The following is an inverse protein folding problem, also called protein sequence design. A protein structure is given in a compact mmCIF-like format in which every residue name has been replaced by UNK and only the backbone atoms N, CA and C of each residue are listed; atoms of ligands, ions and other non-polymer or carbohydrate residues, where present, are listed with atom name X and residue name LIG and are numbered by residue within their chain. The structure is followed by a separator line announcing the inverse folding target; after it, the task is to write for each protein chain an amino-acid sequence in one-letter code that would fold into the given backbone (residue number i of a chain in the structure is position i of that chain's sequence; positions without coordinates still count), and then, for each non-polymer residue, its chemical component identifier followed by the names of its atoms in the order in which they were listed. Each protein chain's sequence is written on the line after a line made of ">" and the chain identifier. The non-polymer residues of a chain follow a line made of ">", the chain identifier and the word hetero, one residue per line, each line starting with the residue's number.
data_IF_852039267015
#
_entry.id   IF_852039267015
#
_cell.length_a   1.000
_cell.length_b   1.000
_cell.length_c   1.000
_cell.angle_alpha   90.00
_cell.angle_beta   90.00
_cell.angle_gamma   90.00
#
_symmetry.space_group_name_H-M   'P 1'
#
loop_
_entity.id
_entity.type
_entity.pdbx_description
1 polymer ?
#
# COMPACT_ATOMS: atom_id res chain seq x y z
N UNK A 1 61.96 -26.84 28.18
CA UNK A 1 60.88 -25.96 27.22
C UNK A 1 59.97 -26.33 26.36
N UNK A 2 58.63 -26.35 26.58
CA UNK A 2 57.76 -27.01 26.15
C UNK A 2 57.14 -25.95 25.08
N UNK A 3 57.21 -26.03 23.71
CA UNK A 3 57.01 -25.37 22.85
C UNK A 3 55.21 -25.80 22.72
N UNK A 4 54.89 -24.88 23.10
CA UNK A 4 52.94 -24.55 23.10
C UNK A 4 53.07 -23.94 21.68
N UNK A 5 52.31 -24.94 20.67
CA UNK A 5 52.50 -24.62 19.30
C UNK A 5 50.40 -24.32 19.32
N UNK A 6 50.29 -23.29 19.70
CA UNK A 6 48.83 -22.43 19.25
C UNK A 6 48.54 -22.92 17.99
N UNK A 7 48.03 -23.71 17.19
CA UNK A 7 47.22 -23.39 15.68
C UNK A 7 46.33 -22.65 15.74
N UNK A 8 46.43 -21.43 15.29
CA UNK A 8 45.36 -20.71 15.21
C UNK A 8 44.87 -21.04 13.88
N UNK A 9 43.71 -21.23 14.06
CA UNK A 9 41.99 -21.61 12.73
C UNK A 9 42.24 -20.22 12.42
N UNK A 10 43.01 -20.04 11.03
CA UNK A 10 42.47 -18.93 10.04
C UNK A 10 41.23 -19.32 9.43
N UNK A 11 39.53 -18.42 10.46
CA UNK A 11 38.30 -18.72 10.18
C UNK A 11 38.86 -18.17 8.35
N UNK A 12 38.36 -18.35 7.43
CA UNK A 12 38.04 -18.18 6.21
C UNK A 12 37.11 -16.92 5.95
N UNK A 13 37.00 -15.98 5.86
CA UNK A 13 35.62 -14.99 5.50
C UNK A 13 35.25 -15.57 4.70
N UNK A 14 34.36 -16.03 4.82
CA UNK A 14 33.06 -16.46 3.34
C UNK A 14 32.80 -15.42 2.87
N UNK A 15 32.86 -15.00 1.71
CA UNK A 15 32.88 -14.18 0.71
C UNK A 15 31.09 -13.84 0.45
N UNK A 16 30.38 -13.08 1.28
CA UNK A 16 29.22 -13.39 0.97
C UNK A 16 28.22 -11.93 1.29
N UNK A 17 27.38 -11.64 0.28
CA UNK A 17 26.49 -10.42 1.39
C UNK A 17 25.11 -10.80 2.19
N UNK A 18 24.77 -9.49 2.67
CA UNK A 18 23.62 -9.73 3.74
C UNK A 18 22.42 -9.07 3.45
N UNK A 19 21.55 -9.20 3.22
CA UNK A 19 20.33 -8.61 2.70
C UNK A 19 19.35 -9.24 4.32
N UNK A 20 18.80 -7.79 4.46
CA UNK A 20 17.78 -7.62 5.57
C UNK A 20 16.39 -6.77 5.33
N UNK A 21 15.36 -7.31 5.49
CA UNK A 21 14.20 -7.14 4.98
C UNK A 21 13.72 -5.83 6.56
N UNK A 22 12.47 -5.29 6.22
CA UNK A 22 11.81 -4.69 6.93
C UNK A 22 10.58 -4.13 6.00
N UNK A 23 9.30 -4.26 6.88
CA UNK A 23 7.95 -4.00 6.04
C UNK A 23 7.44 -2.87 7.20
N UNK A 24 6.99 -1.76 6.26
CA UNK A 24 6.35 -0.55 6.28
C UNK A 24 5.64 -0.47 6.15
N UNK A 25 4.70 -1.64 5.01
CA UNK A 25 3.47 -1.99 4.61
C UNK A 25 2.81 -2.10 6.51
N UNK A 26 0.81 -2.11 6.29
CA UNK A 26 0.36 -2.11 6.58
C UNK A 26 -0.69 -3.81 7.21
N UNK A 27 0.11 -4.78 6.22
CA UNK A 27 -0.11 -5.95 5.80
C UNK A 27 0.94 -6.64 5.83
N UNK A 28 1.16 -8.04 6.29
CA UNK A 28 2.10 -8.99 6.67
C UNK A 28 2.64 -9.41 4.96
N UNK A 29 4.31 -8.89 4.97
CA UNK A 29 4.77 -9.57 3.74
C UNK A 29 5.33 -10.64 3.48
N UNK A 30 4.73 -11.28 2.91
CA UNK A 30 4.98 -13.33 2.81
C UNK A 30 6.41 -12.99 1.85
N UNK A 31 7.45 -12.83 2.14
CA UNK A 31 8.89 -13.07 1.90
C UNK A 31 8.61 -14.18 1.02
N UNK A 32 9.05 -14.39 -0.70
CA UNK A 32 9.34 -16.19 -1.50
C UNK A 32 10.68 -15.70 -2.13
N UNK A 33 11.05 -16.84 -2.23
CA UNK A 33 12.20 -17.25 -3.22
C UNK A 33 11.48 -17.62 -4.51
N UNK A 34 12.50 -17.76 -5.24
CA UNK A 34 12.72 -18.03 -6.80
C UNK A 34 11.12 -19.78 -6.53
N UNK A 35 10.09 -20.23 -7.48
CA UNK A 35 9.33 -20.83 -7.42
C UNK A 35 8.31 -20.93 -6.38
N UNK A 36 8.25 -19.59 -5.35
CA UNK A 36 7.41 -19.22 -4.61
C UNK A 36 7.89 -19.82 -3.22
N UNK A 37 8.83 -20.33 -3.26
CA UNK A 37 9.67 -20.87 -2.43
C UNK A 37 9.62 -20.07 -0.19
N UNK A 38 8.68 -20.81 0.01
CA UNK A 38 8.55 -19.79 1.73
C UNK A 38 10.04 -19.56 1.77
N UNK A 39 10.06 -18.57 2.43
CA UNK A 39 11.25 -17.75 3.12
C UNK A 39 11.23 -16.87 4.75
N UNK A 40 9.97 -16.38 4.68
CA UNK A 40 9.81 -15.81 6.10
C UNK A 40 8.16 -15.21 5.87
N UNK A 41 7.43 -14.94 6.61
CA UNK A 41 6.37 -13.92 6.76
C UNK A 41 7.23 -12.84 7.33
N UNK A 42 6.70 -11.33 7.25
CA UNK A 42 7.41 -10.29 7.83
C UNK A 42 6.03 -9.66 8.46
N UNK A 43 5.75 -9.61 9.71
CA UNK A 43 4.75 -8.80 10.42
C UNK A 43 4.82 -7.14 9.36
N UNK A 44 3.84 -6.81 10.00
CA UNK A 44 3.59 -4.94 9.52
C UNK A 44 4.35 -4.43 10.95
N UNK A 45 5.06 -3.63 10.43
CA UNK A 45 6.01 -2.74 11.11
C UNK A 45 7.24 -3.22 11.53
N UNK A 46 7.66 -4.60 11.36
CA UNK A 46 8.91 -5.17 11.50
C UNK A 46 9.72 -4.79 10.74
N UNK A 47 11.35 -4.48 11.82
CA UNK A 47 12.20 -4.00 11.01
C UNK A 47 13.07 -4.81 11.33
N UNK A 48 14.37 -4.79 10.60
CA UNK A 48 15.74 -5.80 10.34
C UNK A 48 15.30 -7.15 10.25
N UNK A 49 14.64 -7.52 10.04
CA UNK A 49 14.35 -9.07 10.04
C UNK A 49 14.61 -9.75 9.29
N UNK A 50 14.44 -11.19 9.30
CA UNK A 50 13.99 -12.46 8.05
C UNK A 50 15.96 -12.08 7.15
N UNK A 51 16.90 -11.85 7.50
CA UNK A 51 18.05 -11.63 7.27
C UNK A 51 18.65 -13.19 6.47
N UNK A 52 18.89 -12.77 5.55
CA UNK A 52 19.53 -13.84 4.44
C UNK A 52 21.06 -13.63 4.32
N UNK A 53 21.99 -14.63 4.45
CA UNK A 53 23.58 -14.82 4.06
C UNK A 53 23.53 -15.76 2.65
N UNK A 54 23.98 -14.56 1.59
CA UNK A 54 24.00 -15.24 0.18
C UNK A 54 25.50 -15.11 -0.38
N UNK A 55 26.37 -16.51 -0.12
CA UNK A 55 27.58 -16.62 -0.43
C UNK A 55 27.52 -16.28 -2.03
N UNK A 56 29.24 -16.29 -2.50
CA UNK A 56 29.64 -16.74 -3.71
C UNK A 56 28.82 -17.83 -4.77
N UNK A 57 28.39 -17.51 -6.27
CA UNK A 57 28.53 -18.47 -7.14
C UNK A 57 26.90 -18.86 -6.96
N UNK A 58 25.97 -17.71 -6.36
CA UNK A 58 24.66 -17.99 -5.97
C UNK A 58 24.02 -17.03 -6.87
N UNK A 59 22.27 -17.18 -7.32
CA UNK A 59 21.48 -16.30 -8.02
C UNK A 59 20.29 -17.07 -7.67
N UNK A 60 19.18 -15.74 -7.30
CA UNK A 60 18.07 -16.00 -7.31
C UNK A 60 16.72 -14.67 -7.00
N UNK A 61 16.17 -14.61 -6.25
CA UNK A 61 15.33 -13.66 -6.24
C UNK A 61 14.54 -13.62 -4.69
N UNK A 62 13.48 -12.58 -4.56
CA UNK A 62 13.43 -12.25 -3.35
C UNK A 62 11.83 -11.36 -3.98
N UNK A 63 10.65 -12.00 -3.31
CA UNK A 63 9.17 -11.64 -4.16
C UNK A 63 8.44 -11.71 -2.79
N UNK A 64 7.18 -10.93 -2.89
CA UNK A 64 6.38 -10.66 -2.22
C UNK A 64 5.27 -11.41 -2.52
N UNK A 65 4.77 -12.45 -2.23
CA UNK A 65 3.80 -13.64 -2.27
C UNK A 65 4.09 -14.42 -3.43
N UNK A 66 3.52 -15.43 -3.67
CA UNK A 66 4.02 -16.48 -4.18
C UNK A 66 3.21 -16.47 -5.97
N UNK A 67 3.17 -15.56 -6.39
CA UNK A 67 2.41 -14.92 -7.58
C UNK A 67 3.21 -14.44 -8.80
N UNK A 68 3.41 -14.59 -9.92
CA UNK A 68 4.62 -14.52 -10.62
C UNK A 68 4.22 -13.08 -11.31
N UNK A 69 2.81 -12.54 -11.27
CA UNK A 69 2.93 -10.72 -11.58
C UNK A 69 2.91 -10.02 -10.53
N UNK A 70 4.52 -10.15 -10.15
CA UNK A 70 4.88 -9.10 -8.97
C UNK A 70 5.79 -8.48 -9.25
N UNK A 71 6.66 -7.75 -8.37
CA UNK A 71 7.86 -6.67 -8.69
C UNK A 71 9.04 -8.02 -8.07
N UNK A 72 10.12 -8.55 -8.42
CA UNK A 72 11.52 -9.00 -7.95
C UNK A 72 12.35 -8.17 -7.63
N UNK A 73 13.28 -8.26 -6.12
CA UNK A 73 14.38 -8.03 -6.04
C UNK A 73 15.48 -8.94 -6.54
N UNK A 74 16.34 -9.05 -7.68
CA UNK A 74 16.91 -9.97 -8.19
C UNK A 74 18.53 -9.83 -6.99
N UNK A 75 19.12 -10.60 -7.44
CA UNK A 75 20.56 -11.06 -7.24
C UNK A 75 21.63 -11.78 -7.98
N UNK A 76 22.81 -11.78 -7.60
CA UNK A 76 23.43 -12.54 -8.21
C UNK A 76 24.97 -12.52 -8.14
N UNK A 77 25.67 -13.12 -7.97
CA UNK A 77 26.79 -13.16 -7.29
C UNK A 77 28.03 -14.73 -8.00
N UNK A 78 27.02 -14.93 -9.14
CA UNK A 78 28.10 -15.64 -10.19
C UNK A 78 29.05 -14.49 -10.91
N UNK A 79 30.45 -14.56 -10.74
CA UNK A 79 30.97 -14.06 -11.59
C UNK A 79 31.92 -14.25 -12.23
N UNK A 80 32.69 -13.97 -13.30
CA UNK A 80 33.18 -14.38 -14.13
C UNK A 80 34.92 -13.18 -14.35
N UNK A 81 35.85 -13.83 -14.39
CA UNK A 81 37.15 -12.98 -14.43
C UNK A 81 37.71 -12.94 -13.05
N UNK A 82 37.64 -13.44 -12.24
CA UNK A 82 37.90 -12.99 -10.77
C UNK A 82 37.28 -11.89 -10.08
N UNK A 83 35.90 -11.65 -10.98
CA UNK A 83 35.39 -10.45 -9.96
C UNK A 83 34.49 -10.96 -8.28
N UNK A 84 34.37 -9.74 -7.43
CA UNK A 84 33.69 -10.44 -6.84
C UNK A 84 32.62 -9.51 -6.60
N UNK A 85 31.83 -9.55 -7.05
CA UNK A 85 30.38 -8.60 -6.70
C UNK A 85 29.33 -9.32 -6.51
N UNK A 86 28.02 -8.27 -5.82
CA UNK A 86 27.03 -9.36 -6.17
C UNK A 86 26.12 -7.97 -6.93
N UNK A 87 25.61 -8.46 -8.21
CA UNK A 87 24.80 -8.08 -8.84
C UNK A 87 23.14 -7.91 -8.35
N UNK A 88 22.88 -6.80 -8.60
CA UNK A 88 21.56 -7.03 -8.58
C UNK A 88 20.70 -5.77 -9.15
N UNK A 89 18.91 -6.05 -9.18
CA UNK A 89 18.70 -5.08 -9.33
C UNK A 89 16.61 -5.53 -9.12
N UNK A 90 15.75 -4.74 -9.36
CA UNK A 90 14.35 -4.86 -8.73
C UNK A 90 13.52 -4.76 -10.56
N UNK A 91 13.15 -5.78 -10.87
CA UNK A 91 12.31 -6.44 -11.88
C UNK A 91 10.54 -5.75 -11.99
N UNK A 92 10.40 -4.92 -12.38
CA UNK A 92 8.76 -4.89 -12.94
C UNK A 92 8.48 -4.84 -13.96
N UNK A 93 9.26 -5.96 -14.69
CA UNK A 93 8.76 -7.09 -16.23
C UNK A 93 7.56 -7.38 -16.02
N UNK A 94 6.55 -7.75 -16.90
CA UNK A 94 5.72 -8.47 -16.76
C UNK A 94 6.13 -9.48 -17.41
N UNK A 95 5.62 -11.07 -16.26
CA UNK A 95 5.92 -12.20 -16.55
C UNK A 95 6.17 -12.97 -17.93
N UNK A 96 6.92 -13.48 -18.72
CA UNK A 96 6.92 -14.29 -19.91
C UNK A 96 6.27 -12.85 -21.26
N UNK A 97 7.61 -12.27 -21.00
CA UNK A 97 7.53 -10.79 -22.03
C UNK A 97 7.73 -10.84 -23.34
N UNK A 98 8.65 -12.70 -23.41
CA UNK A 98 8.64 -12.91 -25.05
C UNK A 98 9.88 -11.59 -25.61
N UNK A 99 9.90 -11.01 -26.51
CA UNK A 99 10.56 -9.54 -27.03
C UNK A 99 10.30 -8.26 -26.77
N UNK A 100 9.29 -8.30 -26.19
CA UNK A 100 8.76 -6.83 -25.77
C UNK A 100 9.65 -5.44 -25.20
N UNK A 101 9.88 -4.84 -26.08
CA UNK A 101 11.04 -3.51 -25.67
C UNK A 101 10.68 -2.18 -25.31
N UNK A 102 9.56 -1.90 -24.23
CA UNK A 102 9.12 -1.45 -23.35
C UNK A 102 8.00 -1.84 -22.57
N UNK A 103 8.10 -0.84 -21.20
CA UNK A 103 7.08 -1.33 -20.07
C UNK A 103 5.41 -1.56 -20.61
N UNK A 104 5.20 -0.51 -21.35
CA UNK A 104 3.86 -0.48 -22.54
C UNK A 104 3.73 -1.65 -22.90
N UNK A 105 4.82 -1.57 -24.24
CA UNK A 105 4.60 -2.80 -24.55
C UNK A 105 4.54 -4.31 -24.30
N UNK A 106 5.58 -4.46 -23.12
CA UNK A 106 5.20 -5.27 -22.23
C UNK A 106 3.84 -6.01 -21.47
N UNK A 107 3.37 -5.09 -21.19
CA UNK A 107 1.79 -4.89 -20.59
C UNK A 107 0.64 -5.55 -21.54
N UNK A 108 0.93 -5.01 -22.61
CA UNK A 108 0.31 -5.37 -23.99
C UNK A 108 0.01 -6.89 -24.45
N UNK A 109 1.67 -7.19 -24.68
CA UNK A 109 1.94 -8.57 -24.58
C UNK A 109 1.67 -9.45 -23.89
N UNK A 110 1.55 -8.85 -22.64
CA UNK A 110 1.45 -10.15 -21.51
C UNK A 110 -0.08 -10.08 -20.63
N UNK A 111 -0.82 -8.81 -20.74
CA UNK A 111 -2.03 -8.69 -19.93
C UNK A 111 -1.59 -8.63 -18.59
N UNK A 112 0.00 -8.14 -18.04
CA UNK A 112 0.41 -7.98 -16.74
C UNK A 112 0.85 -7.06 -16.73
N UNK A 113 1.60 -6.89 -14.98
CA UNK A 113 1.72 -5.81 -14.78
C UNK A 113 3.11 -5.58 -14.02
N UNK A 114 3.42 -6.71 -13.71
CA UNK A 114 5.23 -7.33 -12.95
C UNK A 114 5.79 -6.05 -11.58
N UNK A 115 4.49 -5.66 -10.81
CA UNK A 115 4.00 -5.14 -10.02
C UNK A 115 3.61 -5.24 -8.71
N UNK A 116 3.79 -5.68 -7.70
CA UNK A 116 2.25 -5.47 -6.55
C UNK A 116 3.07 -4.87 -4.77
N UNK A 117 4.26 -4.21 -4.64
CA UNK A 117 4.49 -3.90 -3.69
C UNK A 117 5.78 -2.72 -3.79
N UNK A 118 5.62 -1.68 -3.24
CA UNK A 118 6.78 -0.20 -3.32
C UNK A 118 7.49 -1.06 -2.95
N UNK A 119 9.15 -1.13 -3.11
CA UNK A 119 10.18 -1.57 -2.73
C UNK A 119 11.21 -0.81 -2.42
N UNK A 120 12.42 -0.22 -1.65
CA UNK A 120 13.49 0.02 -1.81
C UNK A 120 14.63 -0.45 -1.48
N UNK A 121 15.72 -0.71 -1.96
CA UNK A 121 16.78 -1.78 -1.88
C UNK A 121 17.86 -1.12 -1.63
N UNK A 122 18.27 -0.51 -0.51
CA UNK A 122 19.46 0.37 0.08
C UNK A 122 20.33 -0.63 0.14
N UNK A 123 22.03 -0.47 -0.10
CA UNK A 123 23.08 -0.92 0.18
C UNK A 123 23.60 0.04 1.41
N UNK A 124 23.79 -0.44 2.39
CA UNK A 124 23.88 0.23 4.18
C UNK A 124 25.38 0.45 4.12
N UNK A 125 26.13 -0.30 3.33
CA UNK A 125 27.74 -0.26 2.99
C UNK A 125 28.03 -0.18 1.67
N UNK A 126 29.35 0.24 1.58
CA UNK A 126 29.46 0.62 0.18
C UNK A 126 28.74 1.31 -0.97
N UNK A 127 28.15 1.94 -0.26
CA UNK A 127 27.40 2.79 -1.32
C UNK A 127 28.54 3.56 -1.78
N UNK A 128 27.98 4.39 -3.54
CA UNK A 128 29.08 4.92 -4.15
C UNK A 128 30.45 4.38 -4.61
N UNK A 129 30.00 2.90 -4.34
CA UNK A 129 31.50 2.06 -4.57
C UNK A 129 30.64 1.63 -6.27
N UNK A 130 31.58 2.42 -7.28
CA UNK A 130 30.84 2.21 -8.61
C UNK A 130 29.42 2.23 -8.71
N UNK A 131 28.36 1.43 -9.35
CA UNK A 131 27.11 1.47 -9.27
C UNK A 131 26.07 1.36 -8.31
N UNK A 132 27.27 0.98 -7.31
CA UNK A 132 26.26 0.43 -5.94
C UNK A 132 25.43 1.59 -5.24
N UNK A 133 24.37 1.41 -6.15
CA UNK A 133 23.34 2.80 -4.72
C UNK A 133 22.07 2.36 -4.27
N UNK A 134 21.16 2.76 -3.53
CA UNK A 134 19.50 2.08 -3.62
C UNK A 134 19.40 2.69 -4.99
N UNK A 135 17.98 1.37 -4.89
CA UNK A 135 17.62 1.87 -6.13
C UNK A 135 15.91 1.54 -5.34
N UNK A 136 14.82 2.89 -6.04
CA UNK A 136 13.72 2.86 -5.63
C UNK A 136 12.41 2.67 -6.63
N UNK A 137 11.39 2.12 -6.04
CA UNK A 137 10.32 0.91 -7.31
C UNK A 137 9.39 1.12 -6.09
N UNK A 138 8.79 2.00 -6.68
CA UNK A 138 7.77 3.07 -5.77
C UNK A 138 6.36 2.86 -6.72
N UNK A 139 6.63 2.61 -7.96
CA UNK A 139 5.58 2.49 -9.15
C UNK A 139 5.85 1.47 -10.44
N UNK A 140 4.74 1.00 -10.94
CA UNK A 140 4.99 0.10 -12.14
C UNK A 140 6.05 0.05 -13.34
N UNK A 141 6.13 1.46 -13.27
CA UNK A 141 7.39 2.17 -14.24
C UNK A 141 8.41 3.31 -13.74
N UNK A 142 8.49 3.00 -12.30
CA UNK A 142 9.72 3.55 -11.70
C UNK A 142 10.57 3.44 -12.35
N UNK A 143 11.99 4.19 -12.89
CA UNK A 143 12.61 4.54 -13.51
C UNK A 143 13.98 3.23 -12.81
N UNK A 144 14.18 3.36 -11.92
CA UNK A 144 15.18 2.40 -11.31
C UNK A 144 14.53 0.48 -11.79
N UNK A 145 13.61 0.31 -12.11
CA UNK A 145 13.15 -1.09 -12.47
C UNK A 145 13.79 -0.98 -14.11
N UNK A 146 14.25 -2.69 -13.59
CA UNK A 146 13.86 -3.19 -15.00
C UNK A 146 12.60 -3.85 -15.84
N UNK A 147 12.58 -3.11 -16.64
CA UNK A 147 11.03 -2.93 -17.35
C UNK A 147 10.52 -3.65 -18.50
N UNK A 148 11.74 -4.22 -19.18
CA UNK A 148 12.08 -5.24 -20.58
C UNK A 148 13.32 -5.85 -20.94
N UNK A 149 13.05 -6.87 -21.39
CA UNK A 149 14.05 -8.16 -21.43
C UNK A 149 15.92 -7.44 -21.60
N UNK A 150 15.58 -5.92 -22.76
CA UNK A 150 16.73 -5.49 -23.49
C UNK A 150 16.88 -4.17 -22.43
N UNK A 151 16.27 -3.81 -21.09
CA UNK A 151 16.88 -2.91 -20.66
C UNK A 151 17.94 -2.70 -19.97
N UNK A 152 19.37 -3.22 -19.78
CA UNK A 152 20.26 -3.80 -19.40
C UNK A 152 21.01 -2.84 -19.13
N UNK A 153 20.65 -1.69 -18.71
CA UNK A 153 20.76 -0.28 -18.09
C UNK A 153 20.39 -0.22 -16.81
N UNK A 154 19.77 -1.23 -16.41
CA UNK A 154 19.33 -1.23 -14.45
C UNK A 154 20.01 -2.31 -13.69
N UNK A 155 20.80 -3.10 -14.22
CA UNK A 155 21.26 -4.13 -13.19
C UNK A 155 22.82 -3.20 -12.68
N UNK A 156 22.84 -3.29 -11.20
CA UNK A 156 23.94 -2.51 -10.41
C UNK A 156 24.74 -3.68 -10.01
N UNK A 157 25.89 -3.13 -9.51
CA UNK A 157 27.24 -4.29 -8.78
C UNK A 157 27.22 -3.13 -6.85
N UNK A 158 27.58 -4.19 -6.37
CA UNK A 158 28.15 -4.07 -5.41
C UNK A 158 29.05 -4.55 -4.76
N UNK A 159 30.14 -4.26 -4.21
CA UNK A 159 31.27 -5.48 -3.36
C UNK A 159 30.94 -6.61 -2.84
N UNK A 160 31.68 -7.87 -2.74
CA UNK A 160 30.63 -8.98 -1.88
C UNK A 160 30.17 -8.90 -0.48
N UNK A 161 30.77 -7.95 -0.04
CA UNK A 161 30.82 -8.60 1.36
C UNK A 161 29.88 -6.82 2.13
N UNK A 162 28.67 -6.49 0.71
CA UNK A 162 27.93 -5.51 1.33
C UNK A 162 26.76 -5.98 1.79
N UNK A 163 25.89 -5.27 2.74
CA UNK A 163 25.01 -5.23 3.26
C UNK A 163 23.93 -4.12 2.89
N UNK A 164 23.05 -5.08 2.71
CA UNK A 164 21.53 -4.13 2.43
C UNK A 164 20.58 -4.68 3.05
N UNK A 165 19.65 -3.29 3.40
CA UNK A 165 18.47 -3.43 3.55
C UNK A 165 17.26 -3.04 2.80
N UNK A 166 16.66 -4.25 2.49
CA UNK A 166 15.30 -4.10 1.71
C UNK A 166 14.24 -3.78 2.29
N UNK A 167 13.55 -2.40 2.05
CA UNK A 167 12.30 -1.92 2.53
C UNK A 167 11.38 -1.64 1.58
N UNK A 168 10.09 -2.95 2.20
CA UNK A 168 8.87 -2.36 1.91
C UNK A 168 8.11 -1.38 2.33
N UNK A 169 7.41 -0.93 1.24
CA UNK A 169 6.58 0.36 1.89
C UNK A 169 7.28 1.61 2.12
N UNK A 170 8.38 1.85 1.54
CA UNK A 170 9.40 2.80 2.28
C UNK A 170 8.91 4.13 2.80
N UNK A 171 8.36 4.77 2.13
CA UNK A 171 7.20 6.18 2.14
C UNK A 171 6.14 5.73 3.29
N UNK A 172 5.97 4.95 4.03
CA UNK A 172 4.86 4.20 4.94
C UNK A 172 3.62 4.59 4.15
N UNK A 173 3.46 4.15 2.55
CA UNK A 173 2.31 4.35 2.15
C UNK A 173 1.70 2.67 2.14
N UNK A 174 0.54 2.08 2.24
CA UNK A 174 0.39 1.16 2.28
C UNK A 174 0.59 0.49 0.76
N UNK A 175 1.27 -0.07 0.81
CA UNK A 175 1.65 -1.69 0.08
C UNK A 175 -0.06 -2.30 0.49
N UNK A 176 -0.88 -2.09 -0.08
CA UNK A 176 -2.53 -1.62 0.18
C UNK A 176 -2.75 -2.80 1.14
N UNK A 177 -2.97 -2.35 3.27
CA UNK A 177 -4.36 -2.54 4.42
C UNK A 177 -4.04 -1.90 5.09
N UNK A 178 -5.15 -1.24 6.05
CA UNK A 178 -5.78 -0.26 5.68
C UNK A 178 -5.29 0.88 6.47
N UNK A 179 -5.13 0.72 7.77
CA UNK A 179 -5.71 1.06 9.50
C UNK A 179 -5.78 2.38 9.42
N UNK A 180 -5.44 3.04 8.97
CA UNK A 180 -5.30 4.80 8.90
C UNK A 180 -6.31 5.61 8.27
N UNK A 181 -6.77 4.41 6.69
CA UNK A 181 -7.75 5.15 5.80
C UNK A 181 -9.38 4.79 5.76
N UNK A 182 -9.63 3.42 6.89
CA UNK A 182 -10.89 3.45 6.91
C UNK A 182 -11.05 1.93 8.09
N UNK A 183 -11.82 2.03 8.64
CA UNK A 183 -12.85 1.15 9.68
C UNK A 183 -13.22 0.01 8.70
N UNK A 184 -12.76 -1.87 9.26
CA UNK A 184 -13.21 -2.30 8.71
C UNK A 184 -14.42 -3.40 9.42
N UNK A 185 -15.27 -3.23 9.03
CA UNK A 185 -16.43 -4.07 9.70
C UNK A 185 -16.88 -5.36 9.07
N UNK A 186 -16.48 -6.47 9.37
CA UNK A 186 -16.91 -7.96 9.36
C UNK A 186 -18.06 -8.11 8.96
N UNK A 187 -18.80 -8.95 8.51
CA UNK A 187 -20.54 -9.39 7.83
C UNK A 187 -21.21 -8.53 8.02
N UNK A 188 -20.86 -7.58 7.52
CA UNK A 188 -21.71 -5.93 7.04
C UNK A 188 -21.94 -5.97 5.17
N UNK A 189 -22.94 -5.65 5.05
CA UNK A 189 -22.89 -4.55 4.05
C UNK A 189 -24.09 -3.56 4.00
N UNK A 190 -23.87 -2.54 3.42
CA UNK A 190 -24.60 -1.44 3.49
C UNK A 190 -25.52 -0.96 1.91
N UNK A 191 -26.44 -2.26 1.94
CA UNK A 191 -26.86 -2.24 0.79
C UNK A 191 -27.26 -0.95 -0.38
N UNK A 192 -27.24 -1.11 -1.43
CA UNK A 192 -27.26 0.01 -2.20
C UNK A 192 -26.69 1.18 -2.43
N UNK A 193 -27.07 2.23 -2.69
CA UNK A 193 -25.95 3.68 -2.81
C UNK A 193 -24.82 3.65 -3.38
N UNK A 194 -24.58 2.40 -4.63
CA UNK A 194 -23.38 1.98 -5.39
C UNK A 194 -23.11 2.95 -6.45
N UNK A 195 -22.33 3.28 -6.27
CA UNK A 195 -21.44 4.72 -7.01
C UNK A 195 -20.52 3.94 -7.99
N UNK A 196 -20.49 2.75 -7.85
CA UNK A 196 -19.21 2.02 -8.79
C UNK A 196 -19.01 0.50 -7.94
N UNK A 197 -18.53 -0.26 -9.08
CA UNK A 197 -17.82 -1.63 -8.53
C UNK A 197 -16.59 -1.74 -9.49
N UNK A 198 -15.56 -3.09 -8.72
CA UNK A 198 -14.55 -3.33 -9.38
C UNK A 198 -13.92 -4.51 -9.07
N UNK A 199 -13.51 -5.17 -9.95
CA UNK A 199 -12.90 -6.88 -8.91
C UNK A 199 -11.75 -6.78 -8.21
N UNK A 200 -11.72 -7.11 -7.07
CA UNK A 200 -10.51 -7.37 -6.06
C UNK A 200 -10.28 -8.70 -5.69
N UNK A 201 -9.11 -8.79 -5.18
CA UNK A 201 -8.27 -10.41 -5.19
C UNK A 201 -7.55 -10.54 -4.08
N UNK A 202 -7.21 -11.38 -3.54
CA UNK A 202 -6.55 -11.89 -2.27
C UNK A 202 -7.57 -12.03 -1.37
N UNK A 203 -7.11 -11.88 0.05
CA UNK A 203 -7.58 -12.35 1.57
C UNK A 203 -8.54 -10.74 1.93
N UNK A 204 -9.55 -11.48 2.76
CA UNK A 204 -10.31 -10.85 3.30
C UNK A 204 -9.88 -9.32 3.06
N UNK A 205 -8.12 -8.90 3.89
CA UNK A 205 -8.11 -7.65 4.05
C UNK A 205 -7.26 -7.00 3.01
N UNK A 206 -6.97 -8.09 2.37
CA UNK A 206 -6.37 -7.52 0.72
C UNK A 206 -7.68 -7.20 -0.10
N UNK A 207 -8.28 -7.51 -0.23
CA UNK A 207 -9.98 -6.78 -1.02
C UNK A 207 -10.27 -5.40 -0.38
N UNK A 208 -10.33 -5.68 0.93
CA UNK A 208 -10.73 -4.57 1.97
C UNK A 208 -9.65 -3.35 1.55
N UNK A 209 -8.83 -3.21 1.21
CA UNK A 209 -7.84 -2.47 1.33
C UNK A 209 -7.65 -1.74 -0.30
N UNK A 210 -7.82 -3.18 -1.44
CA UNK A 210 -8.17 -2.62 -2.63
C UNK A 210 -9.43 -1.47 -2.54
N UNK A 211 -10.48 -2.37 -1.92
CA UNK A 211 -11.54 -1.41 -2.09
C UNK A 211 -11.47 0.10 -1.69
N UNK A 212 -10.83 0.41 -0.34
CA UNK A 212 -10.38 1.69 0.35
C UNK A 212 -9.63 2.57 -0.64
N UNK A 213 -8.72 1.94 -1.44
CA UNK A 213 -8.21 3.22 -2.06
C UNK A 213 -8.70 3.11 -3.16
N UNK A 214 -9.70 2.17 -4.00
CA UNK A 214 -10.84 2.53 -4.60
C UNK A 214 -11.30 3.71 -4.36
N UNK A 215 -12.07 3.60 -2.40
CA UNK A 215 -13.11 4.61 -2.51
C UNK A 215 -12.45 5.84 -2.28
N UNK A 216 -11.31 5.53 -1.72
CA UNK A 216 -10.17 7.06 -1.28
C UNK A 216 -10.42 7.94 -3.13
N UNK A 217 -10.33 6.97 -3.88
CA UNK A 217 -9.96 7.84 -5.71
C UNK A 217 -11.02 8.37 -5.67
N UNK A 218 -11.99 8.13 -5.71
CA UNK A 218 -13.47 8.56 -5.55
C UNK A 218 -13.73 9.06 -5.00
N UNK A 219 -14.08 11.01 -4.83
CA UNK A 219 -14.34 11.88 -4.24
C UNK A 219 -15.77 11.61 -3.96
N UNK A 220 -16.94 11.16 -4.64
CA UNK A 220 -18.34 10.47 -3.91
C UNK A 220 -18.35 9.31 -2.75
N UNK A 221 -17.30 8.84 -2.71
CA UNK A 221 -17.34 7.72 -1.93
C UNK A 221 -16.71 7.72 -0.14
N UNK A 222 -18.25 7.13 0.66
CA UNK A 222 -17.92 7.47 2.03
C UNK A 222 -17.25 6.11 2.64
N UNK A 223 -17.17 5.37 1.56
CA UNK A 223 -17.12 3.86 2.38
C UNK A 223 -17.41 2.72 1.53
N UNK A 224 -17.56 1.45 1.32
CA UNK A 224 -17.96 0.34 0.36
C UNK A 224 -18.05 -0.80 1.43
N UNK A 225 -18.51 -2.00 -0.03
CA UNK A 225 -18.56 -3.39 0.58
C UNK A 225 -18.25 -4.24 -0.06
N UNK A 226 -17.52 -5.11 0.33
CA UNK A 226 -16.77 -6.83 -0.48
C UNK A 226 -17.71 -7.80 -0.34
N UNK A 227 -18.36 -7.99 -1.58
CA UNK A 227 -19.21 -8.95 -1.56
C UNK A 227 -18.61 -10.12 -2.81
N UNK A 228 -18.07 -11.37 -2.39
CA UNK A 228 -17.21 -12.09 -3.13
C UNK A 228 -15.67 -11.73 -3.41
N UNK A 229 -15.99 -11.04 -4.88
CA UNK A 229 -14.59 -10.80 -5.27
C UNK A 229 -14.75 -9.22 -6.40
N UNK A 230 -15.66 -8.94 -5.79
CA UNK A 230 -15.85 -7.56 -6.35
C UNK A 230 -16.19 -6.55 -4.84
N UNK A 231 -15.82 -5.34 -5.06
CA UNK A 231 -15.92 -4.10 -4.28
C UNK A 231 -17.01 -3.49 -4.90
N UNK A 232 -17.58 -2.88 -3.99
CA UNK A 232 -18.85 -1.95 -4.15
C UNK A 232 -18.31 -0.46 -2.86
N UNK A 233 -18.39 0.29 -4.43
CA UNK A 233 -17.80 2.10 -4.04
C UNK A 233 -19.89 2.55 -3.17
N UNK A 234 -19.73 2.97 -2.36
CA UNK A 234 -20.76 3.67 -1.69
C UNK A 234 -20.46 5.08 -1.47
N UNK A 235 -21.70 5.83 -1.52
CA UNK A 235 -22.04 7.38 -1.12
C UNK A 235 -22.49 7.73 -0.73
N UNK A 236 -23.03 6.61 0.25
CA UNK A 236 -23.86 6.31 1.40
C UNK A 236 -23.92 5.80 2.42
N UNK A 237 -23.08 5.20 3.53
CA UNK A 237 -23.22 4.21 4.50
C UNK A 237 -24.39 3.64 4.78
N UNK A 238 -25.76 4.16 4.54
CA UNK A 238 -26.70 3.73 4.40
C UNK A 238 -27.15 2.35 4.85
N UNK A 239 -28.43 1.88 5.49
CA UNK A 239 -29.26 0.60 5.64
C UNK A 239 -28.33 -1.40 5.71
N UNK A 240 -27.36 -0.47 6.97
CA UNK A 240 -26.44 -1.49 7.87
C UNK A 240 -27.35 -3.05 7.70
N UNK A 241 -26.73 -3.92 7.28
CA UNK A 241 -27.42 -4.85 7.40
C UNK A 241 -26.40 -6.38 7.79
N UNK A 242 -26.46 -6.85 8.49
CA UNK A 242 -25.73 -8.36 8.83
C UNK A 242 -25.58 -9.42 7.51
N UNK A 243 -24.52 -9.75 6.92
CA UNK A 243 -24.26 -10.48 5.84
C UNK A 243 -23.33 -11.44 5.82
N UNK A 244 -23.23 -12.49 5.88
CA UNK A 244 -21.91 -13.60 6.19
C UNK A 244 -21.37 -13.63 5.30
N UNK A 245 -19.99 -12.99 5.35
CA UNK A 245 -18.77 -13.10 4.58
C UNK A 245 -18.60 -11.85 3.43
N UNK A 246 -19.40 -10.76 4.04
CA UNK A 246 -19.54 -9.83 3.10
C UNK A 246 -18.78 -8.62 4.34
N UNK A 247 -17.42 -7.75 4.14
CA UNK A 247 -17.03 -7.36 4.07
C UNK A 247 -17.42 -5.61 4.13
N UNK A 248 -17.85 -4.74 4.97
CA UNK A 248 -17.80 -3.74 5.46
C UNK A 248 -16.70 -2.29 4.98
N UNK A 249 -16.61 -1.71 4.97
CA UNK A 249 -15.58 -0.55 4.99
C UNK A 249 -15.81 1.01 5.14
N UNK A 250 -15.66 1.44 6.45
CA UNK A 250 -16.29 2.64 7.03
C UNK A 250 -14.41 3.70 6.68
N UNK A 251 -14.84 5.00 5.73
CA UNK A 251 -13.74 5.40 5.61
C UNK A 251 -13.58 6.57 6.77
N UNK A 252 -11.96 6.96 7.24
CA UNK A 252 -11.82 7.57 8.43
C UNK A 252 -12.20 9.31 8.17
N UNK A 253 -12.65 9.33 9.35
CA UNK A 253 -13.13 10.63 8.87
C UNK A 253 -15.34 10.82 8.72
N UNK A 254 -15.66 9.84 8.22
CA UNK A 254 -17.04 9.25 8.06
C UNK A 254 -17.92 8.32 9.10
N UNK A 255 -17.34 8.25 9.60
CA UNK A 255 -17.93 7.17 11.09
C UNK A 255 -18.46 8.33 12.31
N UNK A 256 -18.26 9.02 12.53
CA UNK A 256 -18.62 10.14 13.96
C UNK A 256 -19.70 10.96 13.71
N UNK A 257 -20.41 10.59 12.14
CA UNK A 257 -21.43 11.35 11.33
C UNK A 257 -22.15 10.35 10.75
N UNK A 258 -23.69 10.81 10.64
CA UNK A 258 -24.82 9.95 10.13
C UNK A 258 -24.62 10.34 8.43
N UNK A 259 -24.92 9.54 7.59
CA UNK A 259 -25.08 9.45 6.51
C UNK A 259 -25.14 10.60 5.71
N UNK A 260 -24.77 11.16 4.33
CA UNK A 260 -25.17 12.86 4.08
C UNK A 260 -26.17 13.13 3.74
N UNK A 261 -27.26 13.95 3.64
CA UNK A 261 -28.71 13.74 3.37
C UNK A 261 -28.45 15.17 2.35
N UNK A 262 -28.24 14.44 0.86
CA UNK A 262 -28.55 15.25 -0.06
C UNK A 262 -29.63 16.61 -0.37
N UNK A 263 -29.23 17.54 -1.13
CA UNK A 263 -30.27 18.40 -0.93
C UNK A 263 -31.07 18.87 -0.13
N UNK A 264 -30.36 19.01 0.67
CA UNK A 264 -30.69 18.85 2.33
C UNK A 264 -30.18 20.28 3.37
N UNK A 265 -30.72 21.29 4.06
CA UNK A 265 -30.23 22.20 4.33
C UNK A 265 -30.64 21.97 6.14
N UNK A 266 -30.00 21.73 6.95
CA UNK A 266 -30.15 22.33 8.50
C UNK A 266 -30.40 23.24 8.87
N UNK A 267 -31.60 24.39 8.47
CA UNK A 267 -31.65 25.75 8.68
C UNK A 267 -31.48 26.29 10.01
N UNK A 268 -30.76 27.49 10.38
CA UNK A 268 -30.54 27.47 11.34
C UNK A 268 -29.66 27.12 12.40
N UNK A 269 -29.86 27.45 14.10
CA UNK A 269 -29.10 26.88 14.43
C UNK A 269 -27.10 27.05 14.67
N UNK A 270 -27.02 27.96 13.96
CA UNK A 270 -25.60 27.68 13.25
C UNK A 270 -24.44 27.86 14.47
N UNK A 271 -23.63 27.32 14.98
CA UNK A 271 -22.62 27.81 16.18
C UNK A 271 -21.07 28.27 15.22
N UNK A 272 -20.65 27.79 14.17
CA UNK A 272 -19.51 28.18 14.02
C UNK A 272 -19.50 27.93 12.63
N UNK A 273 -19.00 28.74 11.34
CA UNK A 273 -18.53 28.52 9.79
C UNK A 273 -17.41 28.02 9.80
N UNK A 274 -16.83 26.64 9.01
CA UNK A 274 -15.45 26.84 8.83
C UNK A 274 -15.12 26.44 7.22
N UNK A 275 -14.19 26.85 6.54
CA UNK A 275 -14.03 26.86 5.45
C UNK A 275 -13.72 25.36 5.19
N UNK A 276 -14.39 24.94 3.86
CA UNK A 276 -13.91 23.28 3.44
C UNK A 276 -13.43 23.42 1.67
N UNK A 277 -12.57 22.03 1.54
CA UNK A 277 -12.01 22.20 -0.12
C UNK A 277 -12.10 21.40 -0.23
N UNK A 278 -11.83 20.82 -1.80
CA UNK A 278 -11.90 19.43 -2.64
C UNK A 278 -13.34 19.19 -2.87
N UNK A 279 -13.67 17.86 -2.86
CA UNK A 279 -15.23 17.77 -3.52
C UNK A 279 -16.05 17.49 -2.47
N UNK A 280 -17.50 16.88 -2.92
CA UNK A 280 -18.54 17.12 -1.44
C UNK A 280 -18.37 15.80 -0.41
N UNK A 281 -17.56 14.71 -1.15
CA UNK A 281 -17.56 13.85 0.14
C UNK A 281 -15.98 14.31 1.41
N UNK A 282 -15.38 14.87 0.51
CA UNK A 282 -14.36 15.40 1.24
C UNK A 282 -14.71 16.63 2.31
N UNK A 283 -15.62 17.49 1.97
CA UNK A 283 -16.13 18.71 2.15
C UNK A 283 -17.01 17.91 3.57
N UNK A 284 -17.91 17.16 3.10
CA UNK A 284 -18.80 16.48 4.32
C UNK A 284 -17.40 16.11 5.13
N UNK A 285 -16.62 15.05 5.14
CA UNK A 285 -15.77 14.46 5.70
C UNK A 285 -14.95 15.94 7.05
N UNK A 286 -14.43 16.66 6.32
CA UNK A 286 -14.03 17.93 6.74
C UNK A 286 -14.62 18.30 7.71
N UNK A 287 -16.26 18.58 7.56
CA UNK A 287 -17.29 18.69 8.29
C UNK A 287 -17.84 18.18 9.47
N UNK A 288 -17.94 17.20 9.14
CA UNK A 288 -17.86 16.24 10.34
C UNK A 288 -16.75 16.16 11.85
N UNK A 289 -15.37 16.22 10.59
CA UNK A 289 -14.55 16.20 12.35
C UNK A 289 -14.66 17.63 12.55
N UNK A 290 -14.85 18.64 12.06
CA UNK A 290 -14.87 19.93 12.86
C UNK A 290 -15.98 20.05 13.80
N UNK A 291 -17.73 19.35 13.28
CA UNK A 291 -18.61 19.17 14.45
C UNK A 291 -18.03 18.45 15.47
N UNK A 292 -17.56 17.55 15.28
CA UNK A 292 -16.64 16.29 16.37
C UNK A 292 -15.64 17.00 17.39
N UNK A 293 -15.50 17.89 16.81
CA UNK A 293 -14.09 18.76 17.93
C UNK A 293 -15.10 19.88 18.70
N UNK A 294 -16.33 19.74 18.20
CA UNK A 294 -17.42 21.10 18.74
C UNK A 294 -18.15 19.93 19.80
N UNK A 295 -17.92 20.54 21.14
CA UNK A 295 -18.99 19.60 22.37
C UNK A 295 -20.38 19.15 21.75
N UNK A 296 -20.69 20.61 21.73
CA UNK A 296 -22.10 21.04 21.60
C UNK A 296 -22.87 20.56 20.23
N UNK A 297 -22.22 20.75 18.99
CA UNK A 297 -22.40 20.40 17.54
C UNK A 297 -23.28 19.32 17.09
N UNK A 298 -24.59 19.11 17.02
CA UNK A 298 -25.33 17.88 16.41
C UNK A 298 -25.30 17.51 15.50
N UNK A 299 -24.86 18.10 13.90
CA UNK A 299 -24.80 18.39 12.91
C UNK A 299 -24.05 19.43 11.88
N UNK A 300 -24.33 19.23 10.60
CA UNK A 300 -23.06 20.14 9.84
C UNK A 300 -24.24 20.56 8.28
N UNK A 301 -24.19 21.52 7.32
CA UNK A 301 -24.69 21.66 6.68
C UNK A 301 -23.23 22.22 5.75
N UNK A 302 -22.94 21.87 4.55
CA UNK A 302 -22.51 22.32 3.64
C UNK A 302 -22.84 22.99 2.63
N UNK A 303 -22.74 23.97 2.22
CA UNK A 303 -23.14 25.03 0.79
C UNK A 303 -22.04 25.87 0.52
N UNK A 304 -21.83 24.96 -0.92
CA UNK A 304 -20.46 25.60 -1.59
C UNK A 304 -19.06 25.21 -0.65
N UNK A 305 -18.18 26.12 -0.89
CA UNK A 305 -16.97 26.13 0.42
C UNK A 305 -16.72 26.11 1.80
N UNK A 306 -18.24 26.23 2.18
CA UNK A 306 -18.62 26.93 3.66
C UNK A 306 -18.92 25.17 4.18
N UNK A 307 -19.11 25.16 5.77
CA UNK A 307 -19.80 24.15 6.46
C UNK A 307 -20.04 24.79 7.49
N UNK A 308 -21.18 24.71 7.78
CA UNK A 308 -22.14 25.42 8.66
C UNK A 308 -22.49 23.86 10.02
N UNK A 309 -21.69 24.43 11.09
CA UNK A 309 -22.03 23.72 12.33
C UNK A 309 -23.24 24.35 13.30
N UNK A 310 -24.54 22.92 13.36
CA UNK A 310 -25.28 23.15 14.24
C UNK A 310 -25.09 22.62 15.49
N UNK A 311 -25.83 23.53 16.47
CA UNK A 311 -25.95 22.94 17.52
C UNK A 311 -27.45 21.90 17.85
N UNK A 312 -28.09 22.23 17.20
CA UNK A 312 -29.52 21.46 17.08
C UNK A 312 -29.48 20.97 15.41
N UNK A 313 -30.23 20.16 15.32
CA UNK A 313 -30.66 19.74 13.85
C UNK A 313 -31.79 19.70 13.94
N UNK A 314 -32.56 20.56 13.43
CA UNK A 314 -33.99 20.79 13.31
C UNK A 314 -34.52 20.28 12.09
N UNK A 315 -35.98 20.72 11.77
CA UNK A 315 -36.92 20.26 10.47
C UNK A 315 -35.55 20.56 9.05
N UNK A 316 -35.30 19.62 8.73
CA UNK A 316 -34.78 20.03 7.51
C UNK A 316 -35.39 20.44 6.42
N UNK A 317 -34.73 21.09 5.59
CA UNK A 317 -35.20 21.98 4.53
C UNK A 317 -34.61 21.43 3.24
N UNK A 318 -35.19 21.63 2.13
CA UNK A 318 -35.14 21.33 0.87
C UNK A 318 -33.76 22.61 0.16
N UNK A 319 -32.58 21.73 -0.03
CA UNK A 319 -31.57 23.21 -0.95
C UNK A 319 -30.92 22.46 -1.86
N UNK A 320 -31.07 22.83 -3.45
CA UNK A 320 -30.40 21.98 -4.14
C UNK A 320 -28.77 22.10 -4.28
N UNK A 321 -28.16 23.20 -3.47
CA UNK A 321 -26.56 23.13 -3.44
C UNK A 321 -26.31 22.78 -2.17
N UNK A 322 -27.24 22.23 -1.38
CA UNK A 322 -26.80 21.82 0.44
C UNK A 322 -26.73 20.30 0.48
N UNK A 323 -25.60 20.39 1.06
CA UNK A 323 -26.08 18.61 1.83
C UNK A 323 -25.75 18.78 3.31
N UNK A 324 -26.53 17.82 4.14
CA UNK A 324 -26.25 17.78 5.69
C UNK A 324 -25.66 16.58 6.39
N UNK A 325 -25.49 16.56 7.53
CA UNK A 325 -24.77 15.50 8.15
C UNK A 325 -25.23 15.52 9.90
N UNK A 326 -25.49 14.39 9.98
CA UNK A 326 -25.76 14.64 11.50
C UNK A 326 -24.94 14.26 12.49
N UNK A 327 -24.08 14.66 13.44
CA UNK A 327 -23.05 13.92 14.74
C UNK A 327 -23.70 12.62 14.82
N UNK A 328 -23.03 11.23 14.50
CA UNK A 328 -23.70 10.47 15.49
C UNK A 328 -23.37 10.47 16.97
N UNK A 329 -24.90 10.28 17.32
CA UNK A 329 -25.15 10.47 19.11
C UNK A 329 -24.01 9.98 19.45
N UNK A 330 -23.45 10.67 20.78
CA UNK A 330 -22.61 10.23 21.83
C UNK A 330 -23.08 9.10 22.45
#
# INVERSE_FOLDING_TARGET
>A
MLRLSTLALAAAAVSGFEMTFTNKCSYTINLKAAFGRFVCDIAPGAANTCTQYIGAGQQGIFKHTSADDVNLIEYSTINSNGMNFVWYDVSNIPPMPGNCNSYENCKQVTGKKGFNVPVYVTPTTNAGSGSCRELRVTAPDSADAYLFPADNTKTHACPMNTKFTVTFCPEGGSGGNPSTSFQKVDNTDFYGNDIGRFQVWGDANAKASACGSGCKANGQCVGFAVSGDFCYLKNALANKYWSNGVIGGIMSGNGKCAATQWNTDFYGNDIERKQVWGNAGERSGQCCNHCNGVANCAGYTVNGDWCYLKSSVGSPSWSGSAYSGRRASA
#
